data_IF_815907597167
#
_entry.id   IF_815907597167
#
_cell.length_a   1.000
_cell.length_b   1.000
_cell.length_c   1.000
_cell.angle_alpha   90.00
_cell.angle_beta   90.00
_cell.angle_gamma   90.00
#
_symmetry.space_group_name_H-M   'P 1'
#
loop_
_entity.id
_entity.type
_entity.pdbx_description
1 polymer ?
#
# COMPACT_ATOMS: atom_id res chain seq x y z
N UNK A 1 -20.98 91.05 20.36
CA UNK A 1 -21.89 90.58 21.80
C UNK A 1 -22.55 88.97 21.59
N UNK A 2 -22.03 88.11 22.61
CA UNK A 2 -22.24 87.00 22.38
C UNK A 2 -22.75 85.69 21.61
N UNK A 3 -22.25 84.99 21.64
CA UNK A 3 -22.64 83.51 22.97
C UNK A 3 -22.08 82.54 22.05
N UNK A 4 -20.75 81.70 22.55
CA UNK A 4 -20.09 80.56 22.61
C UNK A 4 -20.89 79.33 22.72
N UNK A 5 -20.52 78.29 21.66
CA UNK A 5 -20.68 76.74 22.20
C UNK A 5 -19.84 76.01 21.61
N UNK A 6 -19.49 74.78 22.70
CA UNK A 6 -18.59 73.81 22.57
C UNK A 6 -18.60 72.83 21.91
N UNK A 7 -17.81 72.01 21.56
CA UNK A 7 -17.47 70.49 21.52
C UNK A 7 -18.46 69.63 21.07
N UNK A 8 -17.65 68.28 19.96
CA UNK A 8 -17.91 66.65 20.55
C UNK A 8 -17.59 66.20 19.20
N UNK A 9 -16.39 65.33 19.57
CA UNK A 9 -15.80 64.25 18.75
C UNK A 9 -17.10 63.02 18.58
N UNK A 10 -17.01 62.90 17.24
CA UNK A 10 -17.48 60.78 17.16
C UNK A 10 -16.91 60.57 15.48
N UNK A 11 -16.28 59.35 15.44
CA UNK A 11 -15.84 58.29 14.44
C UNK A 11 -16.41 58.01 13.35
N UNK A 12 -16.22 57.53 12.05
CA UNK A 12 -16.53 57.26 11.25
C UNK A 12 -15.50 55.53 11.11
N UNK A 13 -16.00 54.17 11.47
CA UNK A 13 -15.36 53.27 11.47
C UNK A 13 -14.99 52.54 9.74
N UNK A 14 -13.71 52.24 9.24
CA UNK A 14 -13.69 51.88 8.23
C UNK A 14 -14.02 50.39 8.16
N UNK A 15 -15.50 49.61 7.97
CA UNK A 15 -15.45 48.31 7.86
C UNK A 15 -14.48 47.28 6.87
N UNK A 16 -13.23 46.76 7.51
CA UNK A 16 -12.77 45.94 7.05
C UNK A 16 -13.22 44.56 7.14
N UNK A 17 -13.33 43.75 6.20
CA UNK A 17 -13.89 42.48 5.96
C UNK A 17 -12.80 41.23 5.82
N UNK A 18 -12.96 41.13 7.06
CA UNK A 18 -11.65 39.84 7.13
C UNK A 18 -12.66 38.34 6.61
N UNK A 19 -11.80 38.35 5.50
CA UNK A 19 -12.43 37.08 4.32
C UNK A 19 -11.83 35.72 5.09
N UNK A 20 -12.52 35.03 5.83
CA UNK A 20 -12.01 33.31 6.31
C UNK A 20 -11.61 32.75 4.85
N UNK A 21 -10.31 32.79 4.37
CA UNK A 21 -9.64 31.87 4.19
C UNK A 21 -9.76 30.63 4.57
N UNK A 22 -11.41 29.78 4.05
CA UNK A 22 -10.41 28.01 3.82
C UNK A 22 -9.46 27.82 3.16
N UNK A 23 -8.38 27.71 4.19
CA UNK A 23 -7.21 26.83 4.17
C UNK A 23 -7.85 25.52 2.99
N UNK A 24 -7.50 25.14 1.87
CA UNK A 24 -8.12 24.21 1.75
C UNK A 24 -7.00 22.93 2.65
N UNK A 25 -7.83 21.66 2.86
CA UNK A 25 -7.27 20.44 3.13
C UNK A 25 -6.80 19.98 2.14
N UNK A 26 -5.45 19.81 2.14
CA UNK A 26 -4.24 18.99 1.49
C UNK A 26 -5.44 17.33 0.81
N UNK A 27 -5.64 17.36 -0.87
CA UNK A 27 -6.86 16.76 -1.29
C UNK A 27 -6.52 15.64 -0.55
N UNK A 28 -7.62 14.54 -0.12
CA UNK A 28 -7.76 13.03 -0.02
C UNK A 28 -7.02 12.98 -1.62
N UNK A 29 -5.64 12.10 -1.83
CA UNK A 29 -5.70 11.93 -3.18
C UNK A 29 -6.97 10.78 -3.78
N UNK A 30 -7.90 10.67 -4.45
CA UNK A 30 -8.63 9.96 -5.26
C UNK A 30 -8.39 8.81 -4.92
N UNK A 31 -8.95 7.36 -4.72
CA UNK A 31 -8.54 6.70 -4.60
C UNK A 31 -8.10 5.71 -5.86
N UNK A 32 -7.33 5.09 -6.25
CA UNK A 32 -6.81 4.69 -7.65
C UNK A 32 -7.82 3.67 -8.34
N UNK A 33 -8.32 4.04 -9.46
CA UNK A 33 -9.27 2.95 -10.16
C UNK A 33 -8.80 1.44 -9.96
N UNK A 34 -10.18 0.64 -9.75
CA UNK A 34 -9.65 -0.78 -10.02
C UNK A 34 -9.41 -1.56 -11.19
N UNK A 35 -8.90 -1.86 -11.21
CA UNK A 35 -8.58 -2.64 -12.23
C UNK A 35 -8.16 -4.32 -12.51
N UNK A 36 -8.03 -4.95 -13.48
CA UNK A 36 -7.64 -6.55 -13.57
C UNK A 36 -6.23 -6.55 -14.51
N UNK A 37 -5.40 -7.59 -13.74
CA UNK A 37 -4.82 -7.92 -14.31
C UNK A 37 -4.50 -9.32 -14.77
N UNK A 38 -4.26 -9.95 -16.03
CA UNK A 38 -4.46 -11.22 -15.99
C UNK A 38 -2.93 -11.75 -16.49
N UNK A 39 -2.68 -13.70 -16.11
CA UNK A 39 -1.24 -13.72 -16.46
C UNK A 39 -0.23 -12.90 -15.73
N UNK A 40 -0.49 -12.84 -14.58
CA UNK A 40 0.05 -12.04 -13.57
C UNK A 40 1.02 -13.78 -12.68
N UNK A 41 2.26 -13.41 -12.78
CA UNK A 41 2.75 -14.16 -12.19
C UNK A 41 3.05 -14.34 -10.46
N UNK A 42 2.16 -15.58 -9.68
CA UNK A 42 2.33 -15.55 -8.39
C UNK A 42 3.64 -16.27 -8.08
N UNK A 43 3.99 -15.97 -6.84
CA UNK A 43 4.93 -17.36 -5.85
C UNK A 43 5.23 -16.78 -4.47
N UNK A 44 5.80 -17.17 -3.61
CA UNK A 44 5.38 -17.14 -2.28
C UNK A 44 7.00 -16.59 -1.82
N UNK A 45 7.12 -16.01 -0.41
CA UNK A 45 8.09 -15.57 0.22
C UNK A 45 7.65 -15.80 1.63
N UNK A 46 8.82 -16.28 2.66
CA UNK A 46 8.44 -16.30 3.89
C UNK A 46 9.88 -16.91 4.77
N UNK A 47 9.63 -16.45 6.29
CA UNK A 47 10.57 -15.81 6.80
C UNK A 47 11.31 -17.39 7.57
N UNK A 48 11.66 -18.39 6.30
CA UNK A 48 12.78 -19.35 6.58
C UNK A 48 13.38 -19.77 4.97
N UNK A 49 12.79 -18.68 3.76
CA UNK A 49 13.54 -19.14 2.35
C UNK A 49 15.22 -18.50 2.51
N UNK A 50 15.25 -17.41 3.58
CA UNK A 50 16.64 -17.56 3.67
C UNK A 50 16.68 -16.12 2.63
N UNK A 51 15.95 -15.82 1.90
CA UNK A 51 16.17 -14.94 0.77
C UNK A 51 16.67 -13.65 0.93
N UNK A 52 15.82 -12.98 2.39
CA UNK A 52 16.67 -11.65 2.72
C UNK A 52 16.45 -10.40 2.13
N UNK A 53 15.26 -10.12 1.77
CA UNK A 53 15.11 -9.04 0.34
C UNK A 53 15.12 -7.56 1.05
N UNK A 54 15.21 -7.40 2.26
CA UNK A 54 16.12 -6.80 2.84
C UNK A 54 18.10 -6.84 3.15
N UNK A 55 18.75 -5.92 2.95
CA UNK A 55 19.74 -5.99 3.62
C UNK A 55 20.54 -5.97 4.93
N UNK A 56 19.26 -5.88 5.41
CA UNK A 56 19.36 -5.43 6.88
C UNK A 56 18.85 -6.50 8.00
N UNK A 57 19.15 -7.70 7.94
CA UNK A 57 18.94 -9.15 8.19
C UNK A 57 18.94 -9.20 9.74
N UNK A 58 18.62 -8.47 10.58
CA UNK A 58 18.16 -8.97 12.07
C UNK A 58 16.42 -9.16 12.53
N UNK A 59 15.71 -9.15 11.17
CA UNK A 59 14.04 -9.64 10.98
C UNK A 59 14.02 -10.39 9.97
N UNK A 60 13.42 -11.35 10.17
CA UNK A 60 13.11 -12.41 9.48
C UNK A 60 11.26 -11.76 8.91
N UNK A 61 10.97 -11.04 9.18
CA UNK A 61 9.63 -10.65 8.49
C UNK A 61 9.52 -8.84 8.15
N UNK A 62 11.45 -8.54 7.96
CA UNK A 62 11.28 -6.89 7.22
C UNK A 62 10.78 -6.61 6.23
N UNK A 63 9.88 -5.66 5.83
CA UNK A 63 9.88 -4.92 4.66
C UNK A 63 9.87 -4.13 4.57
N UNK A 64 10.24 -4.02 2.33
CA UNK A 64 10.78 -2.80 2.30
C UNK A 64 10.27 -1.35 2.57
N UNK A 65 8.91 -1.23 2.99
CA UNK A 65 8.08 0.13 3.21
C UNK A 65 7.03 -0.34 4.39
N UNK A 66 8.06 0.14 5.44
CA UNK A 66 7.34 -0.48 6.94
C UNK A 66 6.17 1.30 7.11
N UNK A 67 5.19 0.87 7.65
CA UNK A 67 4.23 1.85 8.24
C UNK A 67 5.34 2.96 8.73
N UNK A 68 5.02 4.18 8.21
CA UNK A 68 6.19 5.33 8.57
C UNK A 68 5.25 6.84 8.28
N UNK A 69 5.77 7.46 8.18
CA UNK A 69 5.73 8.91 8.00
C UNK A 69 6.11 9.09 6.11
N UNK A 70 7.32 8.22 6.15
CA UNK A 70 7.70 8.49 4.56
C UNK A 70 6.82 6.89 3.88
N UNK A 71 6.01 6.27 4.53
CA UNK A 71 5.37 5.29 3.71
C UNK A 71 4.08 5.41 4.36
N UNK A 72 2.97 6.88 4.08
CA UNK A 72 1.70 6.68 5.11
C UNK A 72 1.02 5.44 4.62
N UNK A 73 0.36 5.23 3.13
CA UNK A 73 -0.06 4.58 2.70
C UNK A 73 -0.18 2.79 3.00
N UNK A 74 1.42 2.28 3.53
CA UNK A 74 1.56 1.46 4.34
C UNK A 74 1.03 1.02 5.46
N UNK A 75 0.41 -0.25 6.10
CA UNK A 75 -0.22 -0.76 7.23
C UNK A 75 0.65 -1.08 8.22
N UNK A 76 1.28 -2.32 7.79
CA UNK A 76 2.01 -2.45 8.73
C UNK A 76 3.31 -2.50 8.62
N UNK A 77 4.45 -2.73 9.58
CA UNK A 77 5.84 -2.69 10.23
C UNK A 77 6.78 -4.02 10.21
N UNK A 78 5.85 -5.22 9.54
CA UNK A 78 6.41 -6.53 9.42
C UNK A 78 5.19 -6.92 8.47
N UNK A 79 6.08 -7.91 7.74
CA UNK A 79 5.15 -8.75 6.64
C UNK A 79 4.15 -9.36 7.63
N UNK A 80 2.85 -9.65 7.18
CA UNK A 80 1.65 -10.27 7.81
C UNK A 80 0.61 -9.97 7.15
N UNK A 81 -0.47 -9.82 7.86
CA UNK A 81 -1.54 -9.74 7.02
C UNK A 81 -2.52 -11.17 7.55
N UNK A 82 -4.17 -10.89 7.76
CA UNK A 82 -5.33 -12.57 7.68
C UNK A 82 -5.58 -12.43 6.40
N UNK A 83 -5.67 -11.17 5.93
CA UNK A 83 -6.01 -11.29 3.94
C UNK A 83 -7.51 -10.66 3.94
N UNK A 84 -7.71 -10.26 4.59
CA UNK A 84 -8.84 -9.24 4.85
C UNK A 84 -8.74 -8.03 4.40
N UNK A 85 -9.76 -6.99 4.24
CA UNK A 85 -9.74 -5.89 3.21
C UNK A 85 -9.23 -4.94 4.19
N UNK A 86 -9.33 -5.07 6.03
CA UNK A 86 -8.54 -4.14 6.60
C UNK A 86 -7.50 -4.52 6.88
N UNK A 87 -7.01 -5.93 6.85
CA UNK A 87 -5.75 -6.34 7.10
C UNK A 87 -4.92 -7.00 6.13
N UNK A 88 -4.92 -6.64 4.89
CA UNK A 88 -4.39 -7.39 3.90
C UNK A 88 -3.20 -8.14 3.90
N UNK A 89 -2.65 -9.17 3.23
CA UNK A 89 -1.51 -9.79 3.76
C UNK A 89 -0.49 -9.10 2.58
N UNK A 90 0.70 -8.88 3.22
CA UNK A 90 1.88 -8.09 2.83
C UNK A 90 2.45 -8.88 1.47
N UNK A 91 2.46 -8.08 0.66
CA UNK A 91 2.74 -8.67 -1.15
C UNK A 91 3.91 -8.13 -1.27
N UNK A 92 5.10 -8.32 -2.04
CA UNK A 92 6.34 -8.15 -2.85
C UNK A 92 6.19 -7.80 -3.84
N UNK A 93 6.57 -6.51 -4.43
CA UNK A 93 6.61 -6.24 -5.72
C UNK A 93 7.32 -5.70 -6.22
N UNK A 94 7.78 -5.57 -7.78
CA UNK A 94 8.94 -5.34 -8.58
C UNK A 94 9.27 -3.60 -8.09
N UNK A 95 10.39 -3.33 -7.60
CA UNK A 95 10.35 -1.94 -6.82
C UNK A 95 10.01 -0.74 -7.38
N UNK A 96 9.33 0.09 -7.16
CA UNK A 96 9.31 1.01 -8.04
C UNK A 96 9.73 2.45 -8.27
N UNK A 97 10.86 2.50 -7.50
CA UNK A 97 12.15 3.34 -7.84
C UNK A 97 13.07 2.68 -8.82
N UNK A 98 12.75 1.67 -9.33
CA UNK A 98 13.64 0.45 -10.48
C UNK A 98 12.61 0.88 -11.88
N UNK A 99 11.38 0.95 -11.52
CA UNK A 99 10.69 1.07 -12.60
C UNK A 99 9.13 0.01 -12.63
N UNK A 100 9.31 -0.52 -11.06
CA UNK A 100 7.90 -0.90 -10.74
C UNK A 100 6.94 -0.27 -11.14
N UNK A 101 5.68 -0.91 -11.07
CA UNK A 101 4.37 -0.09 -11.68
C UNK A 101 3.42 0.11 -9.99
N UNK A 102 3.67 -0.71 -9.33
CA UNK A 102 3.13 -0.55 -8.10
C UNK A 102 3.48 0.21 -7.26
N UNK A 103 2.67 1.19 -6.34
CA UNK A 103 3.63 2.29 -5.20
C UNK A 103 3.29 1.38 -3.89
N UNK A 104 3.83 1.43 -2.95
CA UNK A 104 3.90 1.53 -1.30
C UNK A 104 2.11 2.02 -0.68
N UNK A 105 1.79 0.59 -0.77
CA UNK A 105 0.26 0.72 -0.05
C UNK A 105 -0.68 0.42 -0.86
N UNK A 106 -0.49 -0.20 -2.64
CA UNK A 106 -1.09 -0.27 -3.65
C UNK A 106 -2.01 -1.73 -3.18
N UNK A 107 -3.16 -1.97 -3.01
CA UNK A 107 -3.91 -2.68 -2.71
C UNK A 107 -4.36 -3.68 -3.90
N UNK A 108 -4.23 -4.83 -3.19
CA UNK A 108 -4.77 -6.11 -4.49
C UNK A 108 -5.79 -7.01 -3.65
N UNK A 109 -6.12 -7.73 -4.42
CA UNK A 109 -6.98 -9.09 -4.35
C UNK A 109 -7.06 -10.49 -5.42
N UNK A 110 -6.33 -11.29 -4.66
CA UNK A 110 -5.99 -12.53 -5.80
C UNK A 110 -7.16 -13.74 -5.61
N UNK A 111 -7.95 -13.63 -6.44
CA UNK A 111 -9.04 -14.90 -6.82
C UNK A 111 -9.13 -16.04 -6.58
N UNK A 112 -7.65 -16.48 -7.13
CA UNK A 112 -7.32 -17.97 -6.55
C UNK A 112 -7.06 -17.85 -5.27
N UNK A 113 -6.85 -17.73 -4.24
CA UNK A 113 -6.43 -17.52 -2.91
C UNK A 113 -7.59 -16.88 -2.12
N UNK A 114 -8.38 -16.25 -2.76
CA UNK A 114 -9.78 -15.63 -2.09
C UNK A 114 -9.22 -14.44 -0.69
N UNK A 115 -8.12 -13.95 -0.85
CA UNK A 115 -7.27 -13.05 -0.27
C UNK A 115 -6.92 -11.30 -0.95
N UNK A 116 -7.24 -10.06 0.56
CA UNK A 116 -6.42 -9.09 -0.09
C UNK A 116 -5.21 -9.23 0.12
N UNK A 117 -4.26 -8.43 -0.60
CA UNK A 117 -2.76 -8.15 -0.72
C UNK A 117 -2.51 -6.46 -0.34
N UNK A 118 -1.40 -6.54 0.22
CA UNK A 118 -0.52 -5.20 0.28
C UNK A 118 0.61 -4.91 -0.42
N UNK A 119 1.01 -3.75 -1.38
CA UNK A 119 2.61 -4.01 -1.59
C UNK A 119 3.28 -2.94 -0.84
N UNK A 120 4.12 -4.03 0.08
CA UNK A 120 4.68 -3.24 1.57
C UNK A 120 5.93 -3.74 1.60
N UNK A 121 6.41 -4.63 0.33
CA UNK A 121 7.64 -5.11 0.55
C UNK A 121 8.32 -5.38 -0.72
N UNK A 122 9.13 -5.31 -1.36
CA UNK A 122 10.27 -5.45 -3.14
C UNK A 122 10.22 -7.03 -3.30
N UNK A 123 10.75 -7.12 -4.33
CA UNK A 123 11.18 -8.32 -4.65
C UNK A 123 11.94 -8.34 -6.20
N UNK A 124 13.21 -8.86 -5.98
CA UNK A 124 14.27 -8.50 -6.91
C UNK A 124 13.86 -9.56 -8.33
N UNK A 125 13.44 -11.03 -8.10
CA UNK A 125 12.73 -11.75 -9.10
C UNK A 125 11.54 -10.54 -10.02
N UNK A 126 11.11 -10.09 -9.66
CA UNK A 126 10.02 -9.46 -9.58
C UNK A 126 10.11 -8.34 -10.67
N UNK A 127 11.60 -7.40 -10.03
CA UNK A 127 11.99 -6.62 -11.10
C UNK A 127 12.10 -6.95 -12.59
N UNK A 128 12.93 -8.33 -12.18
CA UNK A 128 14.00 -9.20 -13.27
C UNK A 128 12.45 -9.72 -14.47
N UNK A 129 11.87 -10.20 -14.06
CA UNK A 129 10.99 -11.04 -15.01
C UNK A 129 9.74 -9.41 -15.69
N UNK A 130 9.97 -8.50 -15.32
CA UNK A 130 9.66 -6.84 -15.62
C UNK A 130 9.97 -6.91 -16.52
N UNK A 131 11.14 -6.68 -17.23
CA UNK A 131 12.42 -6.31 -17.50
C UNK A 131 13.28 -7.02 -18.94
N UNK A 132 12.96 -8.54 -18.53
CA UNK A 132 13.27 -9.43 -19.74
C UNK A 132 12.21 -8.86 -21.20
N UNK A 133 12.70 -9.42 -22.43
CA UNK A 133 12.42 -9.36 -23.55
C UNK A 133 10.73 -9.81 -23.85
N UNK A 134 10.44 -10.91 -22.89
CA UNK A 134 9.02 -10.67 -22.90
C UNK A 134 8.93 -10.32 -21.49
N UNK A 135 8.09 -9.41 -21.10
CA UNK A 135 8.05 -8.89 -19.66
C UNK A 135 6.69 -10.10 -18.80
N UNK A 136 6.96 -10.33 -17.75
CA UNK A 136 5.99 -10.95 -17.17
C UNK A 136 5.71 -9.86 -15.64
N UNK A 137 4.44 -9.22 -15.89
CA UNK A 137 3.96 -8.87 -13.86
C UNK A 137 4.00 -10.46 -12.98
N UNK A 138 5.22 -10.12 -11.78
CA UNK A 138 5.54 -11.31 -10.83
C UNK A 138 5.15 -10.19 -9.59
N UNK A 139 4.45 -11.12 -8.71
CA UNK A 139 4.36 -10.84 -7.19
C UNK A 139 4.50 -11.73 -6.65
N UNK A 140 5.47 -11.35 -5.57
CA UNK A 140 5.21 -12.53 -4.15
C UNK A 140 4.25 -12.70 -2.82
N UNK A 141 3.68 -13.58 -2.58
CA UNK A 141 3.05 -13.60 -1.51
C UNK A 141 3.37 -13.97 0.00
N UNK A 142 2.99 -13.05 1.29
CA UNK A 142 3.61 -13.77 2.35
C UNK A 142 3.26 -14.73 2.76
N UNK A 143 4.32 -15.71 2.94
CA UNK A 143 3.36 -17.06 3.43
C UNK A 143 3.25 -17.49 4.37
N UNK A 144 3.87 -16.36 5.14
CA UNK A 144 4.29 -16.50 7.17
C UNK A 144 5.74 -16.90 7.64
N UNK A 145 5.72 -16.50 8.73
CA UNK A 145 7.54 -16.52 9.44
C UNK A 145 7.71 -18.17 9.33
N UNK A 146 7.03 -19.16 8.95
CA UNK A 146 7.06 -20.62 9.63
C UNK A 146 7.25 -21.27 8.11
N UNK A 147 7.25 -20.82 7.22
CA UNK A 147 6.90 -21.12 5.92
C UNK A 147 8.48 -21.88 5.36
N UNK A 148 8.16 -22.54 5.03
CA UNK A 148 9.79 -23.51 4.30
C UNK A 148 9.47 -23.68 2.80
N UNK A 149 10.66 -23.82 2.37
CA UNK A 149 10.22 -23.70 1.22
C UNK A 149 9.69 -24.84 0.11
N UNK A 150 9.87 -26.09 1.24
CA UNK A 150 8.82 -26.83 0.26
C UNK A 150 7.79 -26.68 0.80
N UNK A 151 6.89 -26.36 1.66
CA UNK A 151 5.42 -25.71 1.59
C UNK A 151 5.34 -24.69 0.64
N UNK A 152 6.33 -23.51 0.34
CA UNK A 152 5.75 -22.76 -0.37
C UNK A 152 5.80 -23.05 -2.27
N UNK A 153 7.11 -24.00 -2.28
CA UNK A 153 7.09 -24.52 -3.68
C UNK A 153 5.78 -25.41 -4.03
N UNK A 154 5.22 -26.01 -3.30
CA UNK A 154 4.31 -27.09 -3.02
C UNK A 154 2.48 -26.01 -2.93
N UNK A 155 2.17 -24.60 -2.84
CA UNK A 155 1.13 -24.27 -3.08
C UNK A 155 0.13 -24.07 -4.56
N UNK A 156 -0.52 -24.31 -4.70
CA UNK A 156 -1.46 -24.42 -5.63
C UNK A 156 -1.54 -23.28 -6.42
N UNK A 157 -1.53 -22.25 -5.74
CA UNK A 157 -1.49 -21.01 -6.36
C UNK A 157 -0.07 -20.60 -6.96
N UNK A 158 1.08 -21.45 -7.05
CA UNK A 158 2.15 -20.76 -7.53
C UNK A 158 1.79 -20.99 -9.46
N UNK A 159 1.96 -19.81 -10.13
CA UNK A 159 1.86 -19.82 -11.73
C UNK A 159 0.91 -18.28 -11.99
N UNK A 160 0.48 -18.93 -13.15
CA UNK A 160 -0.22 -17.59 -13.56
C UNK A 160 -1.80 -17.59 -13.13
N UNK A 161 -1.97 -16.04 -12.90
CA UNK A 161 -3.13 -16.25 -11.88
C UNK A 161 -3.78 -14.57 -12.70
N UNK A 162 -4.65 -14.49 -12.41
CA UNK A 162 -5.62 -12.89 -12.33
C UNK A 162 -5.50 -12.21 -10.86
N UNK A 163 -4.99 -10.82 -10.88
CA UNK A 163 -5.03 -10.25 -9.68
C UNK A 163 -6.23 -8.95 -10.15
N UNK A 164 -6.67 -8.15 -9.21
CA UNK A 164 -7.71 -7.00 -9.05
C UNK A 164 -6.36 -6.15 -8.52
N UNK A 165 -6.20 -5.03 -9.18
CA UNK A 165 -5.84 -4.07 -8.61
C UNK A 165 -6.54 -3.05 -7.97
N UNK A 166 -6.06 -2.49 -6.64
CA UNK A 166 -6.91 -1.72 -5.86
C UNK A 166 -8.24 -2.04 -5.62
N UNK A 167 -8.80 -3.15 -5.64
CA UNK A 167 -10.27 -4.01 -5.36
C UNK A 167 -10.82 -3.10 -4.30
N UNK A 168 -12.50 -3.54 -4.75
CA UNK A 168 -13.23 -2.37 -3.63
C UNK A 168 -13.54 -3.43 -2.65
N UNK A 169 -13.80 -3.08 -1.02
CA UNK A 169 -14.01 -3.93 -0.34
C UNK A 169 -15.43 -4.95 -0.25
N UNK A 170 -15.55 -6.09 0.12
CA UNK A 170 -16.66 -6.98 -0.20
C UNK A 170 -16.50 -8.44 -0.61
N UNK A 171 -15.41 -8.75 -1.43
CA UNK A 171 -14.92 -9.84 -2.07
C UNK A 171 -14.95 -10.92 -1.16
N UNK A 172 -14.81 -12.02 -1.82
CA UNK A 172 -15.16 -13.10 -0.34
C UNK A 172 -13.42 -13.72 -0.15
N UNK A 173 -13.41 -13.55 1.11
CA UNK A 173 -12.37 -13.91 1.91
C UNK A 173 -12.31 -15.69 2.63
N UNK A 174 -11.41 -15.48 2.37
CA UNK A 174 -10.50 -16.76 3.24
C UNK A 174 -9.56 -16.01 4.40
N UNK A 175 -9.86 -16.26 5.53
CA UNK A 175 -9.01 -14.86 6.67
C UNK A 175 -8.31 -16.25 7.52
N UNK A 176 -7.19 -15.61 7.84
CA UNK A 176 -5.88 -15.89 8.09
C UNK A 176 -4.95 -16.15 7.65
N UNK A 177 -3.64 -16.70 8.24
CA UNK A 177 -2.42 -17.21 7.05
C UNK A 177 -2.34 -17.42 5.52
N UNK A 178 -1.60 -17.72 4.92
CA UNK A 178 -1.53 -18.26 3.67
C UNK A 178 -1.59 -19.70 3.60
N UNK A 179 -0.51 -20.06 4.27
CA UNK A 179 0.15 -20.95 4.54
C UNK A 179 -0.36 -21.67 6.03
N UNK A 180 -1.11 -22.70 6.03
CA UNK A 180 -1.52 -23.24 7.53
C UNK A 180 -0.22 -24.37 7.59
N UNK A 181 0.62 -24.42 8.44
CA UNK A 181 1.58 -25.39 9.05
C UNK A 181 1.45 -26.45 9.96
#
# INVERSE_FOLDING_TARGET
MFTLRTAAAAAASTLALLGAGAAAAPGASAAPNQYTMDNVQLTLYGGQDGDNITSDNDNPRGIAWPKSNAHPSSIHTLAGGNGTWENPTTLAVANPRKGGPFQPGTRFYIPAVHRYFIAEDTCAECLHDLHRSTPVQHVDMWAGKNATQRSMNAYPANGRHKIIVNPSKGMQVTSGPLLTH
#
